data_IF_388618988253
#
_entry.id   IF_388618988253
#
_cell.length_a   1.000
_cell.length_b   1.000
_cell.length_c   1.000
_cell.angle_alpha   90.00
_cell.angle_beta   90.00
_cell.angle_gamma   90.00
#
_symmetry.space_group_name_H-M   'P 1'
#
loop_
_entity.id
_entity.type
_entity.pdbx_description
1 polymer ?
#
# COMPACT_ATOMS: atom_id res chain seq x y z
N UNK A 1 -4.17 11.54 20.79
CA UNK A 1 -4.70 11.92 19.48
C UNK A 1 -3.86 11.07 18.17
N UNK A 2 -4.90 9.95 17.51
CA UNK A 2 -4.03 9.43 17.01
C UNK A 2 -4.52 10.26 15.66
N UNK A 3 -3.38 10.68 14.86
CA UNK A 3 -3.58 11.73 13.75
C UNK A 3 -4.17 10.38 12.42
N UNK A 4 -5.63 10.46 12.07
CA UNK A 4 -6.00 9.53 11.06
C UNK A 4 -5.67 9.92 9.67
N UNK A 5 -5.34 10.76 9.60
CA UNK A 5 -4.52 11.34 8.39
C UNK A 5 -3.16 11.74 8.28
N UNK A 6 -2.46 11.12 8.50
CA UNK A 6 -0.57 12.01 8.50
C UNK A 6 -0.19 12.52 7.34
N UNK A 7 -0.88 11.39 6.69
CA UNK A 7 -0.41 11.87 4.75
C UNK A 7 -1.01 13.04 4.47
N UNK A 8 -1.92 13.54 4.68
CA UNK A 8 -2.77 14.47 3.96
C UNK A 8 -2.86 15.72 5.24
N UNK A 9 -2.38 15.52 6.37
CA UNK A 9 -1.87 16.75 7.27
C UNK A 9 -0.94 17.86 6.56
N UNK A 10 -1.27 19.35 6.24
CA UNK A 10 -0.31 20.00 5.95
C UNK A 10 1.02 19.65 6.94
N UNK A 11 1.97 19.98 6.63
CA UNK A 11 3.17 19.66 7.60
C UNK A 11 2.87 20.94 8.71
N UNK A 12 3.48 21.66 9.78
CA UNK A 12 3.30 22.55 10.60
C UNK A 12 4.28 23.43 9.80
N UNK A 13 3.67 24.78 9.21
CA UNK A 13 4.32 25.75 8.42
C UNK A 13 4.06 27.10 9.30
N UNK A 14 5.21 27.39 9.38
CA UNK A 14 5.62 29.04 10.06
C UNK A 14 5.85 29.81 8.89
N UNK A 15 5.18 30.81 8.04
CA UNK A 15 5.44 31.62 7.43
C UNK A 15 5.71 31.34 6.28
N UNK A 16 5.23 29.84 5.75
CA UNK A 16 5.86 29.15 4.83
C UNK A 16 7.11 28.56 4.55
N UNK A 17 7.71 28.66 5.71
CA UNK A 17 8.87 27.61 6.16
C UNK A 17 8.42 26.29 7.05
N UNK A 18 8.92 25.51 6.82
CA UNK A 18 8.87 24.16 7.74
C UNK A 18 9.25 24.21 8.95
N UNK A 19 8.40 23.79 10.64
CA UNK A 19 9.19 24.12 11.50
C UNK A 19 10.18 23.54 11.86
N UNK A 20 9.48 21.92 11.76
CA UNK A 20 10.50 21.15 12.35
C UNK A 20 11.95 20.84 11.58
N UNK A 21 12.31 20.77 10.11
CA UNK A 21 13.76 20.65 9.88
C UNK A 21 14.05 22.73 9.95
N UNK A 22 13.57 23.58 9.99
CA UNK A 22 14.28 24.57 10.24
C UNK A 22 14.48 24.88 11.91
N UNK A 23 13.83 23.98 13.01
CA UNK A 23 14.52 24.20 14.29
C UNK A 23 15.61 23.45 14.34
N UNK A 24 16.04 22.24 13.89
CA UNK A 24 16.90 21.41 13.75
C UNK A 24 18.18 21.82 13.35
N UNK A 25 18.09 22.31 12.25
CA UNK A 25 18.95 22.81 11.09
C UNK A 25 19.86 24.29 11.51
N UNK A 26 19.01 24.99 12.48
CA UNK A 26 19.45 25.99 13.47
C UNK A 26 19.76 25.53 14.51
N UNK A 27 19.38 24.46 15.76
CA UNK A 27 20.53 23.93 16.54
C UNK A 27 21.73 23.20 16.05
N UNK A 28 21.65 22.92 14.73
CA UNK A 28 22.85 22.31 14.27
C UNK A 28 23.71 23.59 13.95
N UNK A 29 23.25 24.73 13.46
CA UNK A 29 23.90 25.77 13.00
C UNK A 29 24.69 26.35 14.51
N UNK A 30 23.50 26.73 15.31
CA UNK A 30 24.26 27.26 16.47
C UNK A 30 25.22 26.45 17.20
N UNK A 31 25.13 25.10 17.13
CA UNK A 31 26.21 24.45 17.70
C UNK A 31 27.47 24.93 17.17
N UNK A 32 27.54 24.34 16.00
CA UNK A 32 28.69 24.12 14.84
C UNK A 32 29.18 25.98 14.41
N UNK A 33 28.55 26.65 15.22
CA UNK A 33 29.17 28.17 15.03
C UNK A 33 29.55 28.43 16.42
N UNK A 34 29.13 27.58 18.18
CA UNK A 34 29.83 27.45 19.15
C UNK A 34 31.36 26.77 19.28
N UNK A 35 31.25 25.51 18.02
CA UNK A 35 32.88 25.05 17.96
C UNK A 35 34.00 25.55 17.36
N UNK A 36 33.14 26.31 16.11
CA UNK A 36 34.14 26.59 14.87
C UNK A 36 34.23 28.21 14.97
N UNK A 37 33.11 29.32 14.46
CA UNK A 37 33.03 30.55 14.67
C UNK A 37 31.45 30.70 14.40
N UNK A 38 30.93 32.45 15.30
CA UNK A 38 29.93 33.05 15.48
C UNK A 38 29.65 33.28 14.16
N UNK A 39 29.79 33.88 12.95
CA UNK A 39 29.63 34.18 11.72
C UNK A 39 29.14 32.76 11.13
N UNK A 40 29.52 31.58 11.79
CA UNK A 40 28.31 30.54 10.93
C UNK A 40 26.81 30.84 11.08
N UNK A 41 26.50 31.74 12.42
CA UNK A 41 25.03 32.24 12.72
C UNK A 41 24.08 33.20 12.06
N UNK A 42 25.18 33.79 11.02
CA UNK A 42 24.83 34.80 9.76
C UNK A 42 24.01 33.56 8.34
N UNK A 43 24.53 32.55 8.32
CA UNK A 43 23.54 31.51 7.73
C UNK A 43 22.79 30.88 8.22
N UNK A 44 22.04 31.37 9.29
CA UNK A 44 20.25 31.23 9.67
C UNK A 44 19.27 32.15 8.42
N UNK A 45 19.70 33.16 8.14
CA UNK A 45 18.95 33.82 7.36
C UNK A 45 19.05 33.50 5.61
N UNK A 46 20.38 32.77 5.42
CA UNK A 46 20.24 32.11 3.88
C UNK A 46 19.58 30.71 3.97
N UNK A 47 19.55 30.26 5.22
CA UNK A 47 18.56 28.73 5.39
C UNK A 47 17.08 29.25 5.59
N UNK A 48 16.88 29.99 5.89
CA UNK A 48 15.39 30.79 6.43
C UNK A 48 15.33 30.82 4.69
N UNK A 49 15.35 31.64 3.78
CA UNK A 49 15.21 31.60 2.32
C UNK A 49 15.27 30.40 1.38
N UNK A 50 16.14 29.63 1.59
CA UNK A 50 16.22 28.76 1.06
C UNK A 50 15.19 27.20 1.29
N UNK A 51 14.82 27.23 2.97
CA UNK A 51 13.66 26.48 2.85
C UNK A 51 12.40 27.04 2.27
N UNK A 52 12.64 28.09 2.76
CA UNK A 52 11.06 29.55 2.37
C UNK A 52 10.54 28.82 0.54
N UNK A 53 11.81 28.97 -0.10
CA UNK A 53 11.86 29.01 -1.53
C UNK A 53 11.56 27.45 -1.84
N UNK A 54 12.24 26.56 -1.62
CA UNK A 54 12.00 25.12 -1.33
C UNK A 54 10.75 24.75 -1.02
N UNK A 55 9.91 25.21 -0.05
CA UNK A 55 8.66 24.83 0.66
C UNK A 55 7.44 25.46 -0.59
N UNK A 56 7.69 27.03 -0.62
CA UNK A 56 6.94 27.69 -1.83
C UNK A 56 6.60 26.94 -3.01
N UNK A 57 7.59 25.77 -3.62
CA UNK A 57 7.64 25.21 -4.72
C UNK A 57 6.55 23.88 -4.20
N UNK A 58 6.70 23.14 -3.38
CA UNK A 58 5.98 22.38 -2.44
C UNK A 58 6.00 21.96 -1.29
N UNK A 59 4.74 21.74 -0.55
CA UNK A 59 4.74 22.37 1.21
C UNK A 59 5.64 20.68 1.91
N UNK A 60 5.46 20.03 0.73
CA UNK A 60 5.50 18.33 1.54
C UNK A 60 7.41 17.81 1.11
N UNK A 61 7.82 18.45 0.69
CA UNK A 61 9.09 17.82 0.15
C UNK A 61 10.17 17.69 0.93
N UNK A 62 9.88 18.21 2.48
CA UNK A 62 10.75 17.12 3.33
C UNK A 62 10.81 16.13 4.11
N UNK A 63 9.61 16.01 4.04
CA UNK A 63 8.73 14.81 3.82
C UNK A 63 8.79 13.65 3.20
N UNK A 64 8.52 14.23 1.83
CA UNK A 64 8.91 13.32 0.79
C UNK A 64 10.26 13.17 0.05
N UNK A 65 11.62 14.26 1.34
CA UNK A 65 12.83 13.67 1.32
C UNK A 65 13.29 12.36 1.97
N UNK A 66 12.09 12.96 3.54
CA UNK A 66 12.64 11.72 4.28
C UNK A 66 11.68 10.44 3.94
N UNK A 67 10.59 10.18 3.31
CA UNK A 67 10.03 8.98 2.60
C UNK A 67 10.99 8.36 1.47
N UNK A 68 11.52 8.99 0.59
CA UNK A 68 12.76 8.82 -0.28
C UNK A 68 13.59 8.49 0.32
N UNK A 69 14.22 8.82 1.91
CA UNK A 69 14.87 7.95 2.54
C UNK A 69 15.06 6.97 3.22
N UNK A 70 13.55 6.85 3.59
CA UNK A 70 13.09 5.34 4.13
C UNK A 70 12.72 4.10 3.35
N UNK A 71 12.47 4.85 2.21
CA UNK A 71 12.37 4.12 0.86
C UNK A 71 13.38 3.03 0.03
N UNK A 72 14.65 3.97 1.15
CA UNK A 72 15.80 3.14 0.60
C UNK A 72 15.76 2.05 1.39
N UNK A 73 16.57 0.88 0.70
CA UNK A 73 15.93 -0.86 1.61
C UNK A 73 17.34 -0.50 2.64
N UNK A 74 17.29 -1.72 3.76
CA UNK A 74 18.39 -1.60 4.48
C UNK A 74 19.71 -1.50 3.90
N UNK A 75 20.40 -2.12 2.74
CA UNK A 75 21.56 -2.13 1.94
C UNK A 75 22.10 -0.77 1.71
N UNK A 76 21.00 -0.05 1.44
CA UNK A 76 21.07 1.58 0.78
C UNK A 76 21.33 2.59 1.78
N UNK A 77 20.82 2.12 3.02
CA UNK A 77 20.93 3.22 3.93
C UNK A 77 22.52 2.95 4.40
N UNK A 78 23.35 2.28 4.46
CA UNK A 78 24.60 2.31 4.73
C UNK A 78 25.41 2.90 3.79
N UNK A 79 24.95 2.51 2.40
CA UNK A 79 26.00 3.28 1.11
C UNK A 79 25.03 4.48 0.56
N UNK A 80 25.52 5.44 -0.02
CA UNK A 80 25.56 6.57 -0.57
C UNK A 80 24.13 6.57 -1.47
N UNK A 81 23.40 7.59 -1.21
CA UNK A 81 22.48 8.07 -2.68
C UNK A 81 23.12 7.52 -4.22
N UNK A 82 24.03 7.47 -4.33
CA UNK A 82 24.56 7.30 -5.69
C UNK A 82 25.03 6.39 -5.98
N UNK A 83 25.13 5.33 -5.06
CA UNK A 83 26.48 3.85 -5.52
C UNK A 83 24.76 2.90 -5.49
N UNK A 84 23.46 2.74 -4.92
CA UNK A 84 22.60 2.31 -5.43
C UNK A 84 21.52 2.49 -6.50
N UNK A 85 21.82 1.12 -7.32
CA UNK A 85 20.67 0.19 -8.04
C UNK A 85 19.96 1.71 -9.17
N UNK A 86 21.13 1.70 -9.97
CA UNK A 86 20.42 2.10 -11.45
C UNK A 86 20.85 1.08 -12.40
N UNK A 87 20.48 0.19 -12.54
CA UNK A 87 20.14 -0.82 -13.81
C UNK A 87 19.38 0.00 -15.45
N UNK A 88 20.19 0.55 -16.05
CA UNK A 88 20.14 1.22 -16.71
C UNK A 88 19.79 2.83 -16.40
N UNK A 89 20.04 3.48 -15.51
CA UNK A 89 19.88 4.55 -14.91
C UNK A 89 18.51 4.75 -14.24
N UNK A 90 18.04 3.28 -13.88
CA UNK A 90 16.42 3.16 -13.37
C UNK A 90 16.88 2.28 -12.36
N UNK A 91 15.61 2.24 -10.85
CA UNK A 91 15.91 2.14 -9.91
C UNK A 91 15.06 0.49 -9.67
N UNK A 92 15.62 -0.39 -10.21
CA UNK A 92 14.93 -1.94 -10.44
C UNK A 92 14.80 -2.44 -8.77
N UNK A 93 13.74 -3.46 -8.49
CA UNK A 93 13.54 -3.80 -7.33
C UNK A 93 13.59 -5.45 -8.01
N UNK A 94 14.31 -6.45 -7.79
CA UNK A 94 14.23 -8.46 -7.77
C UNK A 94 13.70 -8.83 -6.96
N UNK A 95 12.83 -9.61 -7.65
CA UNK A 95 11.83 -10.71 -7.51
C UNK A 95 13.37 -11.78 -6.52
N UNK A 96 14.40 -11.72 -7.06
CA UNK A 96 15.62 -12.73 -6.78
C UNK A 96 16.39 -12.20 -5.11
N UNK A 97 16.71 -12.89 -4.14
CA UNK A 97 17.76 -12.70 -3.40
C UNK A 97 19.03 -13.46 -3.86
N UNK A 98 19.73 -12.18 -4.32
CA UNK A 98 21.20 -13.15 -5.18
C UNK A 98 22.18 -12.46 -3.76
N UNK A 99 22.52 -13.61 -2.98
CA UNK A 99 24.12 -13.73 -2.45
C UNK A 99 25.32 -12.91 -2.90
N UNK A 100 25.94 -12.50 -1.93
CA UNK A 100 27.30 -12.09 -2.42
C UNK A 100 27.64 -13.17 -3.05
N UNK A 101 27.98 -13.22 -4.08
CA UNK A 101 29.07 -14.65 -5.23
C UNK A 101 29.66 -13.80 -5.01
N UNK A 102 31.11 -14.08 -4.90
CA UNK A 102 32.94 -13.76 -4.52
C UNK A 102 33.04 -13.71 -6.76
N UNK A 103 32.60 -13.27 -7.41
CA UNK A 103 32.84 -13.73 -8.73
C UNK A 103 33.42 -11.91 -9.38
N UNK A 104 34.10 -11.24 -9.33
CA UNK A 104 34.58 -9.99 -9.68
C UNK A 104 34.05 -10.13 -10.86
N UNK A 105 34.64 -10.66 -11.74
CA UNK A 105 33.92 -10.92 -13.21
C UNK A 105 32.96 -10.42 -13.74
N UNK A 106 31.99 -11.21 -13.11
CA UNK A 106 30.29 -11.01 -13.27
C UNK A 106 29.70 -9.99 -12.43
N UNK A 107 30.16 -9.73 -11.54
CA UNK A 107 29.54 -8.54 -10.75
C UNK A 107 30.28 -7.22 -11.22
N UNK A 108 31.21 -6.99 -12.13
CA UNK A 108 31.33 -5.84 -12.85
C UNK A 108 30.51 -5.66 -14.23
N UNK A 109 30.17 -6.73 -14.79
CA UNK A 109 29.40 -6.60 -15.84
C UNK A 109 27.75 -7.21 -15.76
N UNK A 110 27.59 -7.63 -14.35
CA UNK A 110 25.86 -7.71 -14.01
C UNK A 110 25.86 -7.23 -12.22
N UNK A 111 25.47 -6.38 -12.19
CA UNK A 111 25.68 -5.96 -10.73
C UNK A 111 24.39 -6.72 -10.31
N UNK A 112 23.87 -7.96 -10.39
CA UNK A 112 22.88 -8.34 -9.55
C UNK A 112 22.85 -8.47 -8.07
N UNK A 113 24.19 -8.34 -7.56
CA UNK A 113 24.15 -8.56 -5.92
C UNK A 113 24.09 -6.75 -5.43
N UNK A 114 23.21 -6.49 -6.19
CA UNK A 114 22.83 -4.48 -5.65
C UNK A 114 21.82 -4.33 -5.44
N UNK A 115 21.05 -4.94 -6.64
CA UNK A 115 19.15 -5.19 -6.99
C UNK A 115 18.75 -5.26 -5.19
N UNK A 116 17.83 -4.57 -4.89
CA UNK A 116 17.10 -4.75 -3.83
C UNK A 116 15.71 -5.98 -4.13
N UNK A 117 15.83 -7.14 -3.23
CA UNK A 117 15.07 -7.98 -3.31
C UNK A 117 13.54 -7.03 -2.99
N UNK A 118 12.71 -7.33 -3.49
CA UNK A 118 11.30 -7.06 -3.35
C UNK A 118 10.78 -7.40 -1.66
N UNK A 119 11.28 -8.68 -1.48
CA UNK A 119 11.17 -8.99 0.10
C UNK A 119 11.38 -8.30 1.28
N UNK A 120 12.39 -7.63 1.09
CA UNK A 120 12.30 -6.45 2.04
C UNK A 120 11.37 -5.15 2.13
N UNK A 121 10.48 -5.24 1.09
CA UNK A 121 9.39 -4.31 1.18
C UNK A 121 8.11 -4.61 1.29
N UNK A 122 8.07 -5.79 1.20
CA UNK A 122 6.96 -6.51 1.60
C UNK A 122 6.83 -6.63 3.36
N UNK A 123 5.41 -6.02 3.67
CA UNK A 123 5.28 -5.56 5.40
C UNK A 123 4.55 -7.26 6.12
N UNK A 124 3.81 -8.10 5.11
CA UNK A 124 2.91 -9.09 5.87
C UNK A 124 4.01 -10.64 5.95
N UNK A 125 3.62 -10.90 6.97
CA UNK A 125 4.70 -11.96 7.78
C UNK A 125 3.52 -13.26 7.48
N UNK A 126 2.63 -13.65 8.50
CA UNK A 126 2.17 -14.48 8.67
C UNK A 126 0.22 -14.39 8.97
N UNK A 127 -0.55 -15.72 8.67
CA UNK A 127 -1.63 -15.51 9.41
C UNK A 127 -1.35 -16.04 10.76
N UNK A 128 -2.60 -15.32 11.74
CA UNK A 128 -2.92 -15.30 12.64
C UNK A 128 -4.47 -15.74 13.50
N UNK A 129 -5.28 -15.78 12.32
CA UNK A 129 -6.85 -15.91 12.17
C UNK A 129 -7.26 -16.06 10.93
N UNK A 130 -7.95 -16.85 10.29
CA UNK A 130 -8.58 -17.27 9.01
C UNK A 130 -8.43 -15.91 7.83
N UNK A 131 -8.85 -14.31 8.87
CA UNK A 131 -9.25 -13.21 8.19
C UNK A 131 -8.02 -12.13 8.42
N UNK A 132 -7.07 -12.50 9.81
CA UNK A 132 -6.27 -11.50 9.81
C UNK A 132 -4.74 -12.08 9.55
N UNK A 133 -4.13 -10.78 8.54
CA UNK A 133 -2.34 -11.02 8.72
C UNK A 133 -1.87 -10.21 9.59
N UNK A 134 -0.81 -11.18 10.14
CA UNK A 134 0.23 -10.22 10.51
C UNK A 134 1.53 -9.73 10.00
N UNK A 135 1.79 -8.58 10.47
CA UNK A 135 2.99 -7.57 9.71
C UNK A 135 4.02 -8.14 10.67
N UNK A 136 5.32 -7.98 9.93
CA UNK A 136 6.45 -8.05 10.57
C UNK A 136 6.81 -7.10 11.73
N UNK A 137 5.87 -6.05 11.69
CA UNK A 137 6.10 -4.83 12.88
C UNK A 137 5.04 -5.69 13.61
N UNK A 138 4.70 -6.65 13.96
CA UNK A 138 3.33 -7.24 14.66
C UNK A 138 2.21 -6.31 14.55
N UNK A 139 2.05 -5.68 13.58
CA UNK A 139 0.89 -4.99 13.06
C UNK A 139 -0.64 -6.09 12.63
N UNK A 140 -2.35 -6.07 12.77
CA UNK A 140 -2.60 -6.79 12.24
C UNK A 140 -3.83 -5.74 10.82
N UNK A 141 -4.08 -7.20 9.97
CA UNK A 141 -4.07 -6.65 9.31
C UNK A 141 -5.75 -7.52 8.20
N UNK A 142 -6.70 -7.38 7.89
CA UNK A 142 -8.09 -7.49 7.86
C UNK A 142 -8.39 -6.95 6.63
N UNK A 143 -9.11 -7.56 5.03
CA UNK A 143 -9.61 -6.98 3.86
C UNK A 143 -10.76 -7.34 3.79
N UNK A 144 -11.67 -6.54 3.00
CA UNK A 144 -12.64 -6.82 2.44
C UNK A 144 -12.54 -6.95 1.12
N UNK A 145 -13.94 -7.13 0.06
CA UNK A 145 -14.03 -6.92 -1.27
C UNK A 145 -15.00 -6.76 -1.18
N UNK A 146 -15.55 -5.23 -1.43
CA UNK A 146 -16.71 -4.91 -1.98
C UNK A 146 -17.51 -5.34 -3.21
N UNK A 147 -18.90 -5.21 -3.02
CA UNK A 147 -20.01 -5.51 -3.99
C UNK A 147 -19.65 -4.18 -4.71
N UNK A 148 -19.39 -2.67 -3.96
CA UNK A 148 -20.38 -1.34 -4.07
C UNK A 148 -21.67 -1.22 -4.98
N UNK A 149 -22.21 0.06 -4.82
CA UNK A 149 -23.19 0.58 -5.20
C UNK A 149 -22.86 0.96 -6.41
N UNK A 150 -24.87 0.46 -7.47
CA UNK A 150 -24.56 0.97 -8.77
C UNK A 150 -25.19 2.55 -8.71
N UNK A 151 -23.65 3.14 -8.49
CA UNK A 151 -24.04 4.99 -8.53
C UNK A 151 -24.95 5.46 -9.57
N UNK A 152 -24.61 5.30 -10.99
CA UNK A 152 -25.72 5.55 -12.23
C UNK A 152 -26.84 5.11 -11.86
N UNK A 153 -27.46 3.97 -11.32
CA UNK A 153 -29.45 3.40 -10.89
C UNK A 153 -29.60 4.79 -9.91
N UNK A 154 -28.76 5.45 -9.37
CA UNK A 154 -28.99 5.83 -7.52
C UNK A 154 -28.95 7.61 -8.21
N UNK A 155 -30.01 8.53 -6.97
CA UNK A 155 -30.17 9.80 -7.32
C UNK A 155 -29.20 10.05 -6.14
N UNK A 156 -28.66 11.81 -6.77
CA UNK A 156 -27.99 12.55 -5.93
C UNK A 156 -27.53 12.14 -4.58
N UNK A 157 -29.31 13.08 -4.42
CA UNK A 157 -29.33 12.85 -2.38
C UNK A 157 -28.92 11.29 -1.93
N UNK A 158 -29.44 10.06 -2.47
CA UNK A 158 -28.84 8.93 -1.95
C UNK A 158 -27.53 9.04 -1.60
N UNK A 159 -26.85 9.34 -2.74
CA UNK A 159 -25.43 8.78 -2.83
C UNK A 159 -24.58 9.71 -1.81
N UNK A 160 -24.94 11.01 -1.46
CA UNK A 160 -24.47 11.96 -0.92
C UNK A 160 -24.85 11.15 0.87
N UNK A 161 -26.30 10.96 0.92
CA UNK A 161 -26.13 10.48 2.31
C UNK A 161 -25.27 9.00 2.86
N UNK A 162 -24.99 7.88 1.47
CA UNK A 162 -24.26 7.71 1.90
C UNK A 162 -22.91 7.46 1.84
N UNK A 163 -22.69 8.57 0.90
CA UNK A 163 -21.26 9.19 1.57
C UNK A 163 -21.01 9.93 2.98
N UNK A 164 -22.49 10.26 3.17
CA UNK A 164 -21.96 10.78 5.09
C UNK A 164 -22.05 10.05 5.85
N UNK A 165 -22.56 9.17 5.79
CA UNK A 165 -22.88 7.26 6.41
C UNK A 165 -21.30 7.35 6.88
N UNK A 166 -20.52 6.95 5.51
CA UNK A 166 -19.37 6.23 5.02
C UNK A 166 -18.34 7.49 6.14
N UNK A 167 -18.52 8.67 5.74
CA UNK A 167 -17.36 9.83 6.15
C UNK A 167 -17.66 9.46 7.72
N UNK A 168 -19.39 9.31 8.05
CA UNK A 168 -19.09 9.75 9.94
C UNK A 168 -18.63 8.14 10.69
N UNK A 169 -18.84 7.01 10.01
CA UNK A 169 -18.23 6.27 10.35
C UNK A 169 -16.66 6.06 10.61
N UNK A 170 -15.82 6.56 9.64
CA UNK A 170 -14.29 6.56 9.30
C UNK A 170 -14.10 7.74 10.52
N UNK A 171 -14.50 8.75 11.08
CA UNK A 171 -14.56 9.38 12.09
C UNK A 171 -14.63 8.88 13.14
N UNK A 172 -16.03 8.06 13.46
CA UNK A 172 -15.77 7.61 15.08
C UNK A 172 -14.69 6.44 15.31
N UNK A 173 -14.04 5.84 14.48
CA UNK A 173 -12.49 5.72 14.65
C UNK A 173 -11.65 6.61 15.25
N UNK A 174 -11.71 7.92 15.12
CA UNK A 174 -10.79 9.47 15.93
C UNK A 174 -10.53 8.55 16.86
N UNK A 175 -9.07 8.28 16.91
CA UNK A 175 -8.48 7.93 18.17
C UNK A 175 -8.26 6.93 18.32
N UNK A 176 -8.61 5.33 18.03
CA UNK A 176 -8.03 4.09 17.78
C UNK A 176 -6.90 3.99 17.29
N UNK A 177 -6.02 3.12 16.99
CA UNK A 177 -4.92 2.86 16.85
C UNK A 177 -5.30 2.00 15.46
N UNK A 178 -6.13 2.66 14.28
CA UNK A 178 -6.44 2.25 13.01
C UNK A 178 -6.31 2.84 11.70
N UNK A 179 -5.75 2.32 10.86
CA UNK A 179 -6.03 2.90 9.60
C UNK A 179 -6.46 2.46 8.52
N UNK A 180 -6.83 2.83 7.51
CA UNK A 180 -7.90 2.15 6.71
C UNK A 180 -7.02 2.22 5.37
N UNK A 181 -6.89 1.65 4.25
CA UNK A 181 -6.85 1.70 2.95
C UNK A 181 -8.02 0.97 1.84
N UNK A 182 -8.77 2.24 0.56
CA UNK A 182 -9.27 2.11 -0.46
C UNK A 182 -8.44 1.12 -1.28
N UNK A 183 -8.34 0.40 -2.06
CA UNK A 183 -8.00 -0.29 -3.27
C UNK A 183 -9.32 -0.51 -4.35
N UNK A 184 -9.06 0.44 -5.21
CA UNK A 184 -10.07 0.51 -6.26
C UNK A 184 -9.08 -0.24 -7.82
N UNK A 185 -9.48 -1.35 -8.38
CA UNK A 185 -8.93 -2.28 -8.97
C UNK A 185 -10.06 -2.30 -10.37
N UNK A 186 -9.31 -1.79 -11.80
CA UNK A 186 -10.49 -2.02 -12.76
C UNK A 186 -9.21 -2.84 -13.66
N UNK A 187 -10.19 -4.10 -14.30
CA UNK A 187 -9.46 -4.85 -14.68
C UNK A 187 -10.96 -5.71 -15.84
N UNK A 188 -9.85 -5.81 -17.03
CA UNK A 188 -10.78 -6.68 -18.19
C UNK A 188 -11.50 -7.84 -17.12
N UNK A 189 -12.83 -8.08 -17.25
CA UNK A 189 -13.63 -9.47 -17.24
C UNK A 189 -14.13 -10.21 -18.14
N UNK A 190 -14.66 -11.39 -18.11
CA UNK A 190 -15.51 -12.22 -19.18
C UNK A 190 -16.03 -12.97 -18.21
N UNK A 191 -17.99 -12.52 -18.58
CA UNK A 191 -18.51 -13.75 -17.62
C UNK A 191 -18.83 -14.81 -19.00
N UNK A 192 -18.89 -16.05 -18.58
CA UNK A 192 -19.36 -17.20 -19.21
C UNK A 192 -20.48 -17.99 -17.76
N UNK A 193 -21.71 -18.23 -18.31
CA UNK A 193 -22.26 -19.50 -17.90
C UNK A 193 -21.83 -21.03 -18.53
N UNK A 194 -21.49 -21.52 -17.08
CA UNK A 194 -21.10 -22.73 -17.43
C UNK A 194 -22.06 -23.78 -17.51
N UNK A 195 -23.45 -23.51 -17.46
CA UNK A 195 -24.63 -24.74 -17.85
C UNK A 195 -25.36 -24.85 -19.21
N UNK A 196 -25.02 -25.77 -19.61
CA UNK A 196 -25.84 -26.02 -20.90
C UNK A 196 -26.92 -26.37 -20.10
N UNK A 197 -28.36 -25.76 -21.27
CA UNK A 197 -29.54 -25.17 -21.33
C UNK A 197 -30.24 -26.50 -22.12
N UNK A 198 -29.09 -27.65 -21.85
CA UNK A 198 -30.15 -28.93 -23.01
C UNK A 198 -30.39 -28.82 -24.19
N UNK A 199 -31.01 -27.11 -24.96
CA UNK A 199 -31.32 -27.44 -25.98
C UNK A 199 -30.33 -26.96 -27.04
N UNK A 200 -30.00 -27.38 -28.10
CA UNK A 200 -28.82 -27.60 -28.69
C UNK A 200 -28.86 -26.02 -29.54
N UNK A 201 -30.13 -25.80 -29.90
CA UNK A 201 -29.65 -24.70 -30.61
C UNK A 201 -29.77 -22.95 -29.54
N UNK A 202 -30.08 -22.97 -28.22
CA UNK A 202 -29.85 -22.14 -27.37
C UNK A 202 -27.92 -22.10 -26.80
N UNK A 203 -27.39 -23.72 -27.21
CA UNK A 203 -26.40 -23.73 -26.59
C UNK A 203 -25.28 -23.21 -27.39
N UNK A 204 -25.97 -23.43 -29.17
CA UNK A 204 -25.60 -22.40 -30.48
C UNK A 204 -24.76 -21.16 -30.01
N UNK A 205 -26.42 -20.39 -30.05
CA UNK A 205 -26.28 -19.10 -29.61
C UNK A 205 -25.68 -18.70 -28.57
N UNK A 206 -25.93 -19.47 -27.40
CA UNK A 206 -24.81 -19.17 -26.66
C UNK A 206 -23.28 -19.23 -26.57
N UNK A 207 -23.03 -20.25 -27.38
CA UNK A 207 -21.29 -20.32 -27.39
C UNK A 207 -21.20 -18.72 -28.48
N UNK A 208 -22.10 -19.09 -29.19
CA UNK A 208 -21.74 -17.57 -29.95
C UNK A 208 -21.14 -16.61 -29.97
N UNK A 209 -22.17 -16.12 -28.46
CA UNK A 209 -22.43 -15.02 -27.98
C UNK A 209 -21.09 -14.67 -26.93
N UNK A 210 -20.75 -15.44 -26.38
CA UNK A 210 -19.69 -15.39 -25.59
C UNK A 210 -18.07 -15.86 -25.98
N UNK A 211 -18.06 -16.13 -27.24
CA UNK A 211 -16.96 -16.54 -28.26
C UNK A 211 -16.40 -15.44 -28.88
N UNK A 212 -17.58 -13.87 -29.17
CA UNK A 212 -17.64 -12.42 -29.29
C UNK A 212 -17.00 -12.04 -27.84
N UNK A 213 -17.50 -12.00 -26.84
CA UNK A 213 -17.20 -11.64 -25.66
C UNK A 213 -15.64 -12.05 -25.04
N UNK A 214 -15.29 -13.21 -25.82
CA UNK A 214 -13.67 -13.29 -25.22
C UNK A 214 -12.87 -12.35 -26.22
N UNK A 215 -13.35 -12.03 -27.52
CA UNK A 215 -12.72 -10.53 -28.31
C UNK A 215 -12.98 -9.34 -27.81
N UNK A 216 -13.87 -9.05 -27.00
CA UNK A 216 -14.42 -7.71 -26.18
C UNK A 216 -14.51 -7.91 -24.70
N UNK A 217 -13.82 -8.11 -24.18
CA UNK A 217 -14.01 -7.98 -22.34
C UNK A 217 -14.68 -7.21 -21.84
N UNK A 218 -15.34 -7.18 -21.22
CA UNK A 218 -15.88 -6.00 -20.26
C UNK A 218 -15.16 -5.24 -19.18
N UNK A 219 -15.19 -4.62 -18.44
CA UNK A 219 -14.85 -3.94 -17.52
C UNK A 219 -15.59 -4.23 -16.16
N UNK A 220 -14.59 -4.28 -15.33
CA UNK A 220 -15.37 -4.87 -13.75
C UNK A 220 -14.00 -3.96 -12.79
N UNK A 221 -14.83 -3.13 -11.87
CA UNK A 221 -14.41 -2.48 -10.73
C UNK A 221 -14.54 -3.21 -9.63
N UNK A 222 -13.50 -3.39 -9.24
CA UNK A 222 -13.26 -4.51 -7.60
C UNK A 222 -12.66 -3.34 -6.35
N UNK A 223 -13.09 -3.24 -5.21
CA UNK A 223 -13.16 -2.31 -4.32
C UNK A 223 -12.63 -3.40 -3.16
N UNK A 224 -11.81 -2.71 -2.53
CA UNK A 224 -11.10 -3.49 -1.56
C UNK A 224 -10.93 -2.65 -0.18
N UNK A 225 -11.41 -2.76 0.86
CA UNK A 225 -11.31 -2.02 1.60
C UNK A 225 -10.31 -2.63 2.88
N UNK A 226 -9.14 -2.32 3.65
CA UNK A 226 -8.71 -2.96 4.23
C UNK A 226 -8.36 -1.90 5.42
N UNK A 227 -8.63 -2.72 6.90
CA UNK A 227 -8.49 -2.34 8.39
C UNK A 227 -7.05 -2.64 8.66
N UNK A 228 -6.01 -1.88 9.16
CA UNK A 228 -4.91 -1.91 9.64
C UNK A 228 -4.72 -1.49 11.01
N UNK A 229 -4.90 -2.10 12.27
CA UNK A 229 -4.41 -1.83 13.42
C UNK A 229 -3.26 -2.00 13.66
N UNK A 230 -2.84 -1.15 14.79
CA UNK A 230 -1.76 -1.07 15.41
C UNK A 230 -1.72 -1.65 16.95
N UNK A 231 -1.48 -2.82 17.59
CA UNK A 231 -2.08 -2.91 18.83
C UNK A 231 -0.86 -2.16 19.71
N UNK A 232 0.42 -2.22 19.33
CA UNK A 232 1.73 -1.66 20.23
C UNK A 232 2.18 -0.48 20.22
N UNK A 233 2.28 -0.23 21.22
CA UNK A 233 3.52 1.52 20.86
C UNK A 233 4.88 0.66 20.85
N UNK A 234 5.62 1.72 20.48
CA UNK A 234 7.01 0.79 20.40
C UNK A 234 7.85 0.79 21.64
N UNK A 235 7.66 0.87 22.85
CA UNK A 235 7.75 0.79 24.39
C UNK A 235 6.94 -0.58 24.63
N UNK A 236 6.00 -0.82 24.42
CA UNK A 236 5.53 -1.96 24.33
C UNK A 236 5.69 -3.15 23.40
N UNK A 237 5.71 -2.92 22.43
CA UNK A 237 6.90 -3.97 21.49
C UNK A 237 8.37 -4.52 22.15
N UNK A 238 9.18 -3.64 23.09
CA UNK A 238 9.88 -3.77 23.60
C UNK A 238 10.16 -4.46 24.75
N UNK A 239 9.20 -4.45 25.66
CA UNK A 239 8.84 -4.73 26.92
C UNK A 239 7.73 -6.11 26.28
N UNK A 240 7.27 -6.59 25.65
CA UNK A 240 7.10 -7.72 24.96
C UNK A 240 8.16 -9.02 24.83
N UNK A 241 9.03 -8.04 24.36
CA UNK A 241 10.06 -8.58 24.12
C UNK A 241 11.23 -9.44 25.09
N UNK A 242 11.02 -8.26 26.58
CA UNK A 242 11.83 -8.86 27.37
C UNK A 242 11.41 -9.59 28.33
N UNK A 243 9.78 -9.54 28.14
CA UNK A 243 8.73 -10.36 29.07
C UNK A 243 8.37 -11.86 28.26
N UNK A 244 9.19 -12.14 27.55
CA UNK A 244 8.90 -13.92 26.81
C UNK A 244 7.81 -14.07 25.97
N UNK A 245 8.03 -15.37 26.03
CA UNK A 245 7.11 -16.04 25.00
C UNK A 245 6.00 -16.01 25.44
N UNK A 246 5.54 -16.16 26.55
CA UNK A 246 4.58 -16.36 27.73
C UNK A 246 3.19 -15.22 27.31
N UNK A 247 4.36 -13.95 28.04
CA UNK A 247 3.41 -12.97 27.53
C UNK A 247 3.26 -12.33 26.29
N UNK A 248 3.83 -12.82 25.16
CA UNK A 248 3.56 -12.21 23.60
C UNK A 248 2.36 -13.16 23.55
N UNK A 249 2.62 -14.26 23.94
CA UNK A 249 0.88 -15.04 23.28
C UNK A 249 -0.44 -14.54 23.85
N UNK A 250 -0.45 -14.16 25.11
CA UNK A 250 -1.19 -14.08 25.36
C UNK A 250 -1.65 -12.26 25.62
N UNK A 251 -0.99 -11.30 25.56
CA UNK A 251 -1.03 -10.16 24.92
C UNK A 251 -1.62 -10.43 23.09
N UNK A 252 -1.23 -11.83 22.47
CA UNK A 252 -1.26 -11.12 21.27
C UNK A 252 -3.15 -11.69 20.62
N UNK A 253 -3.30 -12.42 21.87
CA UNK A 253 -4.60 -13.56 21.90
C UNK A 253 -5.73 -12.58 22.38
N UNK A 254 -5.08 -11.22 23.76
CA UNK A 254 -6.08 -10.18 23.70
C UNK A 254 -5.79 -9.10 22.26
N UNK A 255 -5.50 -9.00 21.64
CA UNK A 255 -5.28 -8.13 20.76
C UNK A 255 -5.71 -8.71 19.10
N UNK A 256 -6.03 -10.14 19.55
CA UNK A 256 -6.65 -10.75 18.10
C UNK A 256 -7.92 -10.70 18.90
N UNK A 257 -8.60 -10.75 19.55
CA UNK A 257 -10.28 -9.93 20.28
C UNK A 257 -10.72 -8.86 19.78
N UNK A 258 -9.29 -7.69 20.27
CA UNK A 258 -9.71 -6.43 19.87
C UNK A 258 -10.53 -6.26 18.29
N UNK A 259 -9.34 -7.20 17.85
CA UNK A 259 -9.53 -6.77 16.13
C UNK A 259 -10.51 -7.34 15.57
N UNK A 260 -11.19 -8.62 16.06
CA UNK A 260 -12.16 -9.24 15.55
C UNK A 260 -13.47 -8.18 15.90
N UNK A 261 -13.23 -7.39 17.55
CA UNK A 261 -14.33 -6.45 17.50
C UNK A 261 -14.24 -5.47 16.13
N UNK A 262 -13.53 -5.05 16.08
CA UNK A 262 -13.02 -3.88 14.91
C UNK A 262 -13.56 -4.29 14.08
N UNK A 263 -13.18 -5.39 13.16
CA UNK A 263 -13.56 -6.03 11.99
C UNK A 263 -15.02 -6.32 11.71
N UNK A 264 -15.72 -6.33 13.45
CA UNK A 264 -17.58 -6.98 12.94
C UNK A 264 -17.94 -5.49 13.03
N UNK A 265 -17.74 -4.30 13.57
CA UNK A 265 -17.71 -2.81 13.64
C UNK A 265 -17.74 -2.59 11.92
N UNK A 266 -16.86 -3.07 11.42
CA UNK A 266 -16.05 -2.29 10.06
C UNK A 266 -17.31 -3.08 9.48
N UNK A 267 -17.58 -4.91 9.65
CA UNK A 267 -18.47 -5.11 8.55
C UNK A 267 -20.27 -5.03 9.01
N UNK A 268 -20.55 -4.46 9.79
CA UNK A 268 -21.93 -3.82 10.34
C UNK A 268 -21.57 -2.18 9.60
N UNK A 269 -20.83 -1.27 9.11
CA UNK A 269 -20.65 -0.11 8.66
C UNK A 269 -20.74 -0.32 6.95
N UNK A 270 -20.17 -1.40 6.39
CA UNK A 270 -20.19 -1.64 5.33
C UNK A 270 -21.01 -2.32 5.07
N UNK A 271 -22.15 -2.81 5.62
CA UNK A 271 -23.00 -4.20 5.21
C UNK A 271 -23.85 -3.31 4.39
N UNK A 272 -24.24 -2.12 4.21
CA UNK A 272 -25.02 -2.03 2.76
C UNK A 272 -24.23 -2.35 1.27
N UNK A 273 -22.75 -2.45 1.01
CA UNK A 273 -22.01 -2.36 0.54
C UNK A 273 -21.49 -4.25 0.17
N UNK A 274 -22.14 -4.77 0.79
CA UNK A 274 -22.06 -6.54 0.90
C UNK A 274 -20.29 -6.95 1.23
N UNK A 275 -20.03 -6.72 2.06
CA UNK A 275 -18.89 -6.59 2.32
C UNK A 275 -18.64 -7.97 2.15
N UNK A 276 -17.13 -9.01 1.08
CA UNK A 276 -16.73 -10.15 1.69
C UNK A 276 -15.32 -10.47 2.59
N UNK A 277 -15.42 -10.80 3.58
CA UNK A 277 -14.24 -11.17 4.46
C UNK A 277 -12.92 -11.62 3.60
N UNK A 278 -12.18 -11.17 2.91
CA UNK A 278 -10.68 -12.06 2.95
C UNK A 278 -10.23 -13.12 3.48
N UNK A 279 -9.76 -14.15 3.31
CA UNK A 279 -9.05 -15.10 4.22
C UNK A 279 -8.72 -16.22 3.48
N UNK A 280 -8.98 -17.17 4.37
CA UNK A 280 -8.31 -18.92 4.05
C UNK A 280 -9.44 -19.82 3.50
N UNK A 281 -9.27 -19.88 2.43
CA UNK A 281 -10.38 -21.21 1.58
C UNK A 281 -9.74 -22.22 1.29
N UNK A 282 -10.77 -23.33 2.36
CA UNK A 282 -9.49 -24.69 1.58
C UNK A 282 -10.37 -24.75 0.60
N UNK A 283 -9.58 -25.89 -0.63
CA UNK A 283 -9.75 -26.21 -2.35
C UNK A 283 -9.27 -27.24 -2.14
N UNK A 284 -9.48 -28.53 -2.09
CA UNK A 284 -9.32 -30.19 -1.89
C UNK A 284 -8.69 -30.36 -0.58
N UNK A 285 -7.22 -30.61 -0.63
CA UNK A 285 -6.23 -30.83 0.43
C UNK A 285 -5.39 -29.54 0.69
N UNK A 286 -5.51 -28.15 -0.21
CA UNK A 286 -4.69 -27.20 0.08
C UNK A 286 -5.70 -25.90 0.84
N UNK A 287 -5.33 -25.58 1.37
CA UNK A 287 -5.63 -23.85 2.16
C UNK A 287 -4.60 -22.87 1.06
N UNK A 288 -5.54 -22.21 0.66
CA UNK A 288 -5.29 -21.07 -0.20
C UNK A 288 -5.91 -19.90 0.93
N UNK A 289 -4.76 -18.35 0.50
CA UNK A 289 -5.71 -17.05 0.95
C UNK A 289 -5.98 -16.22 0.09
N UNK A 290 -7.45 -15.60 -0.25
CA UNK A 290 -7.72 -15.20 -1.05
C UNK A 290 -7.26 -13.43 -0.62
N UNK A 291 -6.96 -13.34 0.69
CA UNK A 291 -6.19 -12.21 1.03
C UNK A 291 -4.81 -11.92 0.66
N UNK A 292 -3.36 -13.21 1.03
CA UNK A 292 -2.66 -13.30 0.00
C UNK A 292 -2.76 -13.04 -1.57
N UNK A 293 -3.50 -13.56 -1.93
CA UNK A 293 -3.88 -12.94 -3.60
C UNK A 293 -4.20 -11.93 -4.04
N UNK A 294 -4.63 -11.34 -3.08
CA UNK A 294 -4.76 -9.78 -3.50
C UNK A 294 -3.69 -9.29 -3.30
N UNK A 295 -3.19 -9.28 -2.38
CA UNK A 295 -1.57 -8.63 -1.64
C UNK A 295 -0.60 -8.70 -2.97
N UNK A 296 -0.56 -10.34 -3.68
CA UNK A 296 0.01 -10.68 -4.27
C UNK A 296 -0.15 -9.47 -5.99
N UNK A 297 -1.70 -9.60 -6.24
CA UNK A 297 -2.33 -8.74 -7.25
C UNK A 297 -1.25 -7.31 -6.96
N UNK A 298 -1.38 -6.44 -6.27
CA UNK A 298 -1.11 -4.73 -6.08
C UNK A 298 0.09 -5.02 -5.80
N UNK A 299 1.38 -6.05 -6.35
CA UNK A 299 2.67 -5.68 -6.62
C UNK A 299 3.00 -6.78 -7.74
N UNK A 300 2.20 -7.27 -8.67
CA UNK A 300 2.76 -8.04 -9.64
C UNK A 300 1.34 -7.63 -10.45
N UNK A 301 0.14 -7.14 -10.15
CA UNK A 301 -1.04 -6.93 -11.52
C UNK A 301 -1.36 -8.70 -11.59
N UNK A 302 -0.94 -9.53 -11.38
CA UNK A 302 -1.55 -11.01 -11.33
C UNK A 302 -2.16 -11.54 -10.44
N UNK A 303 -3.29 -11.98 -10.59
CA UNK A 303 -4.43 -12.56 -9.95
C UNK A 303 -4.05 -14.15 -9.85
N UNK A 304 -3.04 -14.75 -8.36
CA UNK A 304 -2.40 -16.04 -8.18
C UNK A 304 -3.13 -17.00 -7.21
N UNK A 305 -3.59 -18.04 -7.35
CA UNK A 305 -3.81 -18.90 -6.13
C UNK A 305 -2.49 -19.04 -5.64
N UNK A 306 -2.37 -18.62 -3.88
CA UNK A 306 -1.35 -18.88 -3.29
C UNK A 306 -1.59 -19.68 -2.18
N UNK A 307 -1.36 -20.45 -1.88
CA UNK A 307 -1.01 -21.81 -0.59
C UNK A 307 -0.82 -21.11 0.41
N UNK A 308 -1.12 -21.22 1.53
CA UNK A 308 -0.46 -20.82 2.74
C UNK A 308 0.36 -22.19 3.45
N UNK A 309 1.62 -22.27 3.67
CA UNK A 309 2.80 -22.96 4.05
C UNK A 309 3.18 -22.13 5.50
N UNK A 310 4.28 -23.56 6.09
CA UNK A 310 5.14 -22.79 7.14
C UNK A 310 6.05 -21.82 6.80
N UNK A 311 6.00 -21.11 5.64
CA UNK A 311 6.87 -19.72 5.45
C UNK A 311 6.64 -18.86 5.47
N UNK A 312 7.08 -17.78 5.82
CA UNK A 312 6.89 -16.48 6.24
C UNK A 312 5.97 -15.85 4.19
N UNK A 313 4.96 -14.84 3.96
CA UNK A 313 4.20 -14.10 3.10
C UNK A 313 5.21 -13.72 2.37
N UNK A 314 6.58 -12.87 3.10
CA UNK A 314 7.10 -12.22 1.85
C UNK A 314 8.11 -12.75 1.14
N UNK A 315 8.21 -14.11 1.63
CA UNK A 315 9.19 -14.78 1.19
C UNK A 315 8.67 -15.62 -0.13
N UNK A 316 7.04 -15.62 -0.09
CA UNK A 316 5.94 -15.86 -1.27
C UNK A 316 5.78 -15.63 -2.18
N UNK A 317 5.32 -14.08 -1.79
CA UNK A 317 5.04 -12.85 -2.47
C UNK A 317 6.09 -12.31 -3.26
N UNK A 318 5.63 -11.54 -4.40
CA UNK A 318 6.40 -10.57 -5.11
C UNK A 318 7.02 -11.26 -6.21
N UNK A 319 6.18 -12.07 -6.95
CA UNK A 319 7.18 -12.74 -8.01
C UNK A 319 7.07 -12.25 -9.53
N UNK A 320 7.42 -10.94 -9.55
CA UNK A 320 7.53 -9.53 -10.34
C UNK A 320 8.83 -9.20 -10.17
N UNK A 321 9.61 -8.69 -11.36
CA UNK A 321 10.53 -7.43 -11.24
C UNK A 321 10.06 -6.61 -11.18
N UNK A 322 10.25 -5.03 -10.59
CA UNK A 322 9.56 -3.78 -10.65
C UNK A 322 11.05 -2.94 -11.10
N UNK A 323 10.83 -2.06 -11.81
CA UNK A 323 11.45 -1.20 -12.20
C UNK A 323 10.56 0.20 -12.25
N UNK A 324 11.48 1.36 -11.21
CA UNK A 324 10.66 2.68 -10.69
C UNK A 324 11.94 3.67 -11.63
N UNK A 325 10.92 4.47 -12.69
CA UNK A 325 11.25 5.75 -12.73
C UNK A 325 10.91 7.20 -12.13
N UNK A 326 10.75 8.27 -12.39
CA UNK A 326 10.24 9.50 -11.57
C UNK A 326 8.83 9.31 -11.20
N UNK A 327 8.18 9.08 -11.96
CA UNK A 327 6.79 8.94 -12.18
C UNK A 327 6.07 7.73 -12.59
N UNK A 328 7.02 7.25 -13.86
CA UNK A 328 6.48 6.33 -14.51
C UNK A 328 7.46 4.55 -14.07
N UNK A 329 7.14 3.45 -14.23
CA UNK A 329 7.54 2.55 -13.91
C UNK A 329 7.15 1.02 -14.89
N UNK A 330 7.46 0.13 -14.59
CA UNK A 330 7.43 -1.15 -15.46
C UNK A 330 7.60 -2.26 -14.39
N UNK A 331 6.70 -3.15 -14.72
CA UNK A 331 6.48 -4.38 -13.73
C UNK A 331 6.83 -5.86 -14.92
N UNK A 332 7.59 -6.56 -13.92
CA UNK A 332 7.92 -8.03 -15.56
C UNK A 332 7.40 -8.90 -14.20
N UNK A 333 6.40 -9.32 -14.65
CA UNK A 333 5.91 -10.74 -13.94
C UNK A 333 6.40 -11.68 -15.14
N UNK A 334 6.60 -13.11 -14.66
CA UNK A 334 7.23 -14.13 -15.50
C UNK A 334 7.09 -13.86 -17.11
N UNK A 335 5.43 -13.34 -17.22
CA UNK A 335 4.05 -14.23 -18.36
C UNK A 335 4.52 -12.43 -19.36
N UNK A 336 4.50 -11.26 -18.78
CA UNK A 336 4.01 -9.83 -19.41
C UNK A 336 4.68 -9.25 -18.64
N UNK A 337 4.90 -7.76 -19.93
CA UNK A 337 5.94 -6.89 -19.42
C UNK A 337 4.09 -5.97 -18.59
N UNK A 338 4.17 -5.30 -18.33
CA UNK A 338 3.34 -4.33 -18.10
C UNK A 338 3.65 -2.72 -17.78
N UNK A 339 3.76 -1.68 -18.35
CA UNK A 339 3.73 -0.19 -17.63
C UNK A 339 2.73 0.83 -16.71
N UNK A 340 3.53 1.69 -16.05
CA UNK A 340 2.20 2.16 -15.45
C UNK A 340 2.94 3.41 -15.03
N UNK A 341 1.95 4.22 -14.59
CA UNK A 341 2.29 6.00 -13.96
C UNK A 341 1.70 5.67 -12.28
N UNK A 342 2.16 6.29 -11.97
CA UNK A 342 1.44 7.53 -10.66
C UNK A 342 1.21 8.20 -10.81
N UNK A 343 -0.35 8.59 -10.31
CA UNK A 343 -0.62 9.66 -10.16
C UNK A 343 -1.04 9.96 -8.74
N UNK A 344 -0.37 11.01 -8.29
CA UNK A 344 -0.47 11.79 -6.77
C UNK A 344 -1.00 13.11 -6.66
N UNK A 345 -2.52 13.06 -5.83
CA UNK A 345 -3.48 13.84 -5.83
C UNK A 345 -3.11 14.47 -4.60
N UNK A 346 -2.43 15.69 -4.91
CA UNK A 346 -2.10 16.25 -3.72
C UNK A 346 -3.02 17.00 -2.79
N UNK A 347 -3.93 17.74 -2.96
CA UNK A 347 -4.78 17.83 -2.38
C UNK A 347 -6.55 18.01 -3.36
N UNK A 348 -7.36 18.26 -2.95
CA UNK A 348 -8.76 18.19 -3.37
C UNK A 348 -9.00 19.54 -3.42
N UNK A 349 -10.22 20.07 -3.90
CA UNK A 349 -11.02 21.23 -3.79
C UNK A 349 -11.54 21.11 -2.29
N UNK A 350 -12.13 22.39 -1.81
CA UNK A 350 -12.64 22.36 -1.00
C UNK A 350 -14.14 21.91 -1.04
N UNK A 351 -14.45 22.04 -1.97
CA UNK A 351 -16.16 21.79 -2.59
C UNK A 351 -16.00 20.26 -3.32
N UNK A 352 -16.30 19.37 -3.00
CA UNK A 352 -16.17 18.33 -3.57
C UNK A 352 -17.85 17.13 -3.62
N UNK A 353 -18.18 17.69 -4.82
CA UNK A 353 -19.32 16.73 -5.02
C UNK A 353 -19.14 14.97 -4.81
N UNK A 354 -20.44 14.25 -4.34
CA UNK A 354 -19.80 13.03 -4.56
C UNK A 354 -20.03 12.26 -5.90
N UNK A 355 -18.76 11.60 -6.29
CA UNK A 355 -18.56 10.96 -7.43
C UNK A 355 -17.39 12.12 -8.28
N UNK A 356 -16.92 13.00 -7.89
CA UNK A 356 -15.98 13.74 -8.33
C UNK A 356 -14.73 13.12 -9.13
N UNK A 357 -14.74 11.75 -8.63
CA UNK A 357 -13.35 10.59 -9.14
C UNK A 357 -14.06 9.71 -10.29
N UNK A 358 -15.32 9.52 -10.36
CA UNK A 358 -16.03 8.65 -11.33
C UNK A 358 -15.67 8.65 -12.93
N UNK A 359 -15.02 9.53 -13.16
CA UNK A 359 -14.71 9.45 -14.24
C UNK A 359 -13.59 8.70 -14.51
N UNK A 360 -12.53 8.80 -13.62
CA UNK A 360 -11.48 7.31 -13.66
C UNK A 360 -11.88 6.04 -13.93
N UNK A 361 -13.30 6.33 -13.64
CA UNK A 361 -13.99 4.64 -13.84
C UNK A 361 -14.40 4.13 -14.65
N UNK A 362 -14.46 5.49 -16.08
CA UNK A 362 -14.86 5.54 -17.39
C UNK A 362 -13.79 4.86 -18.63
N UNK A 363 -12.39 5.61 -18.24
CA UNK A 363 -11.24 5.54 -18.66
C UNK A 363 -10.66 4.21 -19.36
N UNK A 364 -10.29 4.16 -20.56
CA UNK A 364 -9.96 2.71 -21.30
C UNK A 364 -8.68 2.57 -20.29
N UNK A 365 -8.48 1.49 -19.63
CA UNK A 365 -7.01 0.94 -19.33
C UNK A 365 -6.02 -0.09 -19.88
#
# INVERSE_FOLDING_TARGET
>A
MATVYKALTRPTLLQWVPIAPFIISVFCLIILGLIITKWMWLLILVLYFLLRNMTARDEHVFTLIWVGWKALGKKSKLISRHVVNRFFGERAISHTHYDNIDMREFLANMKLNQRQPIEEFIPYSTHIHPHICKTRWTDYVATWELSGEAFQCQTIDVLEMLSQQVNKALVSFSGESVTFYVHTIREKYTDCFDSVSGNKVADKVMSLYYRKMEKNPFYRTRIFFTLCYIPFTREEKMERKAKGLSFQKKTQDEAIIRMNELRETVEGILRHYRPQPLGLVEEGKKVFSTQLRFFNYLMTGQWQKISVGNVPFYDVLGSAELYFSSDSGQINPFDRTRYFRCIEIKSLPGDIDTGALDGLLFEDV
#
